data_IF_424840262764
#
_entry.id   IF_424840262764
#
_cell.length_a   1.000
_cell.length_b   1.000
_cell.length_c   1.000
_cell.angle_alpha   90.00
_cell.angle_beta   90.00
_cell.angle_gamma   90.00
#
_symmetry.space_group_name_H-M   'P 1'
#
loop_
_entity.id
_entity.type
_entity.pdbx_description
1 polymer ?
#
# COMPACT_ATOMS: atom_id res chain seq x y z
N UNK A 1 0.23 5.80 27.90
CA UNK A 1 -0.08 4.49 27.47
C UNK A 1 1.35 3.92 28.19
N UNK A 2 1.19 2.76 28.91
CA UNK A 2 2.11 1.92 29.78
C UNK A 2 3.37 1.26 29.06
N UNK A 3 4.19 1.41 29.25
CA UNK A 3 5.52 0.99 28.37
C UNK A 3 5.63 -0.85 27.68
N UNK A 4 4.71 -1.36 28.74
CA UNK A 4 4.26 -3.13 28.70
C UNK A 4 3.03 -2.66 27.54
N UNK A 5 2.47 -1.82 27.08
CA UNK A 5 1.28 -2.03 26.10
C UNK A 5 1.95 -1.73 24.95
N UNK A 6 3.30 -1.37 24.79
CA UNK A 6 4.08 -0.43 23.04
C UNK A 6 4.46 -2.08 23.32
N UNK A 7 5.16 -2.77 24.24
CA UNK A 7 6.08 -3.86 23.98
C UNK A 7 5.36 -4.99 23.74
N UNK A 8 4.17 -5.27 24.33
CA UNK A 8 2.92 -6.48 24.03
C UNK A 8 2.84 -6.09 22.51
N UNK A 9 2.64 -4.68 22.10
CA UNK A 9 2.26 -4.42 20.44
C UNK A 9 3.66 -4.73 19.78
N UNK A 10 4.75 -4.48 19.68
CA UNK A 10 5.85 -5.19 19.00
C UNK A 10 5.26 -6.46 19.24
N UNK A 11 5.52 -6.93 20.15
CA UNK A 11 6.03 -8.72 20.18
C UNK A 11 4.53 -8.86 20.07
N UNK A 12 3.85 -8.55 19.95
CA UNK A 12 2.34 -8.74 18.54
C UNK A 12 2.82 -8.90 17.24
N UNK A 13 3.14 -8.01 17.04
CA UNK A 13 3.34 -7.37 15.55
C UNK A 13 4.37 -8.37 14.76
N UNK A 14 5.21 -8.96 15.46
CA UNK A 14 6.38 -9.87 14.98
C UNK A 14 6.09 -11.13 15.13
N UNK A 15 5.00 -11.74 16.22
CA UNK A 15 4.11 -12.86 16.17
C UNK A 15 3.11 -13.38 14.88
N UNK A 16 2.37 -12.40 15.35
CA UNK A 16 1.15 -12.24 13.83
C UNK A 16 1.77 -11.69 12.57
N UNK A 17 1.56 -12.75 11.96
CA UNK A 17 2.31 -12.49 10.44
C UNK A 17 1.07 -11.57 9.74
N UNK A 18 1.38 -10.10 9.85
CA UNK A 18 0.52 -9.25 9.27
C UNK A 18 1.87 -8.57 8.01
N UNK A 19 2.74 -9.36 7.40
CA UNK A 19 4.16 -8.93 7.00
C UNK A 19 3.84 -8.49 5.23
N UNK A 20 2.85 -8.64 4.35
CA UNK A 20 2.77 -8.08 3.25
C UNK A 20 2.26 -7.46 2.97
N UNK A 21 2.62 -6.61 2.92
CA UNK A 21 1.77 -4.94 2.85
C UNK A 21 2.53 -4.55 1.24
N UNK A 22 3.27 -4.64 0.63
CA UNK A 22 4.25 -4.01 -0.25
C UNK A 22 5.50 -5.08 -0.89
N UNK A 23 5.64 -4.77 -2.11
CA UNK A 23 7.03 -5.68 -2.55
C UNK A 23 7.66 -4.78 -3.25
N UNK A 24 9.28 -4.21 -3.26
CA UNK A 24 9.41 -3.16 -3.89
C UNK A 24 9.88 -4.12 -5.66
N UNK A 25 10.17 -3.10 -6.69
CA UNK A 25 10.17 -3.72 -8.03
C UNK A 25 11.53 -2.87 -8.60
N UNK A 26 11.17 -2.59 -10.18
CA UNK A 26 12.33 -1.65 -10.37
C UNK A 26 12.62 -0.72 -9.97
N UNK A 27 13.65 0.21 -9.52
CA UNK A 27 13.47 1.21 -9.10
C UNK A 27 14.08 2.60 -9.95
N UNK A 28 13.60 2.55 -11.27
CA UNK A 28 13.85 2.97 -12.10
C UNK A 28 12.52 3.36 -13.05
N UNK A 29 11.67 2.42 -12.62
CA UNK A 29 10.04 2.26 -13.21
C UNK A 29 9.51 3.95 -12.41
N UNK A 30 8.65 3.88 -13.69
CA UNK A 30 7.94 5.37 -12.85
C UNK A 30 6.29 4.73 -12.46
N UNK A 31 6.21 3.58 -12.53
CA UNK A 31 4.68 2.64 -12.21
C UNK A 31 4.56 1.80 -10.48
N UNK A 32 3.41 2.32 -9.98
CA UNK A 32 3.25 1.91 -8.59
C UNK A 32 1.59 1.24 -8.73
N UNK A 33 1.87 0.14 -8.45
CA UNK A 33 0.35 -0.70 -8.50
C UNK A 33 0.00 -0.67 -6.83
N UNK A 34 -1.26 -0.51 -6.55
CA UNK A 34 -2.32 -0.62 -5.67
C UNK A 34 -3.12 -1.66 -5.37
N UNK A 35 -3.30 -2.51 -4.81
CA UNK A 35 -3.75 -3.95 -4.69
C UNK A 35 -5.63 -3.92 -3.87
N UNK A 36 -5.24 -2.67 -3.14
CA UNK A 36 -6.37 -2.51 -1.97
C UNK A 36 -6.53 -3.81 -0.84
N UNK A 37 -7.43 -4.49 -1.18
CA UNK A 37 -7.56 -5.63 -0.14
C UNK A 37 -7.53 -7.05 -0.96
N UNK A 38 -6.83 -7.09 -2.10
CA UNK A 38 -6.58 -8.21 -2.46
C UNK A 38 -5.43 -8.81 -2.16
N UNK A 39 -4.93 -9.50 -1.15
CA UNK A 39 -3.82 -9.89 -0.54
C UNK A 39 -3.05 -11.18 -2.23
N UNK A 40 -3.96 -11.87 -2.75
CA UNK A 40 -3.75 -12.63 -3.63
C UNK A 40 -3.38 -12.39 -4.71
N UNK A 41 -3.63 -11.16 -5.43
CA UNK A 41 -3.18 -10.28 -6.21
C UNK A 41 -2.06 -9.53 -6.40
N UNK A 42 -2.12 -9.25 -4.96
CA UNK A 42 -0.22 -8.37 -4.58
C UNK A 42 0.99 -9.79 -4.64
N UNK A 43 0.43 -10.65 -4.04
CA UNK A 43 1.30 -12.43 -4.25
C UNK A 43 1.96 -12.37 -5.82
N UNK A 44 0.67 -12.42 -6.91
CA UNK A 44 0.60 -12.72 -8.08
C UNK A 44 1.88 -11.99 -8.99
N UNK A 45 1.47 -10.72 -8.57
CA UNK A 45 2.24 -9.73 -9.40
C UNK A 45 3.56 -9.67 -8.90
N UNK A 46 3.89 -9.67 -7.42
CA UNK A 46 4.83 -10.19 -6.92
C UNK A 46 6.02 -10.99 -7.32
N UNK A 47 5.10 -11.98 -7.74
CA UNK A 47 5.97 -13.38 -8.31
C UNK A 47 6.07 -13.14 -9.71
N UNK A 48 5.35 -11.94 -10.46
CA UNK A 48 5.55 -11.94 -12.10
C UNK A 48 6.66 -10.95 -12.56
N UNK A 49 6.67 -10.88 -13.74
CA UNK A 49 7.86 -10.47 -14.34
C UNK A 49 7.52 -8.72 -14.70
N UNK A 50 6.32 -9.03 -14.50
CA UNK A 50 5.58 -7.33 -14.29
C UNK A 50 6.56 -6.60 -12.73
N UNK A 51 6.98 -7.10 -12.26
CA UNK A 51 7.86 -6.07 -11.09
C UNK A 51 9.18 -5.58 -12.03
N UNK A 52 9.56 -6.05 -13.37
CA UNK A 52 10.77 -5.17 -13.93
C UNK A 52 10.43 -3.80 -14.40
N UNK A 53 8.73 -3.46 -14.89
CA UNK A 53 8.04 -2.77 -15.03
C UNK A 53 7.45 -1.60 -13.86
N UNK A 54 7.54 -2.17 -12.95
CA UNK A 54 6.29 -1.55 -11.58
C UNK A 54 7.91 -1.41 -10.41
N UNK A 55 7.72 -0.43 -10.00
CA UNK A 55 8.46 0.65 -8.70
C UNK A 55 7.79 -0.11 -7.36
N UNK A 56 6.92 -0.11 -7.36
CA UNK A 56 6.16 -0.84 -6.14
C UNK A 56 4.89 -1.25 -6.13
N UNK A 57 4.69 -2.49 -5.73
CA UNK A 57 3.31 -3.07 -5.43
C UNK A 57 2.75 -2.98 -4.12
N UNK A 58 1.69 -2.82 -3.53
CA UNK A 58 1.09 -2.92 -2.50
C UNK A 58 -0.03 -2.70 -1.85
N UNK A 59 -0.88 -3.17 -0.96
CA UNK A 59 -2.12 -3.27 -0.16
C UNK A 59 -2.57 -1.85 0.25
N UNK A 60 -4.25 -1.22 -0.03
CA UNK A 60 -4.40 -0.23 1.01
C UNK A 60 -5.67 -0.55 1.73
N UNK A 61 -5.15 -0.45 3.02
CA UNK A 61 -6.43 -1.17 3.22
C UNK A 61 -6.71 0.05 4.32
N UNK A 62 -6.72 1.36 4.56
CA UNK A 62 -7.26 2.17 5.55
C UNK A 62 -7.20 3.31 4.50
N UNK A 63 -8.17 4.36 4.95
CA UNK A 63 -8.74 5.58 3.63
C UNK A 63 -8.03 6.48 4.27
N UNK A 64 -7.02 6.27 5.51
CA UNK A 64 -6.35 7.58 6.44
C UNK A 64 -4.87 7.72 6.28
N UNK A 65 -4.76 6.58 7.45
CA UNK A 65 -2.91 6.59 7.34
C UNK A 65 -2.37 5.56 6.89
N UNK A 66 -3.41 4.77 5.49
CA UNK A 66 -2.81 3.93 4.56
C UNK A 66 -2.44 5.31 2.85
N UNK A 67 -3.68 5.92 2.93
CA UNK A 67 -3.60 6.94 2.06
C UNK A 67 -2.17 7.92 2.52
N UNK A 68 -2.32 8.75 3.49
CA UNK A 68 -0.92 9.71 4.24
C UNK A 68 0.30 8.70 3.73
N UNK A 69 0.18 7.29 3.98
CA UNK A 69 1.81 7.07 4.09
C UNK A 69 2.21 6.26 2.32
N UNK A 70 1.27 6.59 1.45
CA UNK A 70 0.88 6.04 -0.18
C UNK A 70 1.31 7.12 -0.35
N UNK A 71 0.61 8.49 0.21
CA UNK A 71 1.33 9.70 -0.67
C UNK A 71 2.92 10.58 -0.39
N UNK A 72 2.58 9.93 0.93
CA UNK A 72 4.01 10.76 1.32
C UNK A 72 5.40 9.85 0.85
N UNK A 73 5.07 8.58 0.55
CA UNK A 73 6.20 7.67 -0.44
C UNK A 73 6.23 8.05 -1.44
N UNK A 74 5.04 8.09 -2.35
CA UNK A 74 5.06 9.31 -3.89
C UNK A 74 5.62 10.52 -4.14
N UNK A 75 5.41 10.94 -2.94
CA UNK A 75 5.93 12.74 -2.65
C UNK A 75 7.55 12.42 -2.57
N UNK A 76 8.05 11.54 -1.59
CA UNK A 76 9.89 11.36 -1.67
C UNK A 76 10.24 10.50 -2.55
N UNK A 77 9.31 9.55 -3.57
CA UNK A 77 10.07 9.17 -4.66
C UNK A 77 9.37 9.77 -6.10
N UNK A 78 9.77 10.88 -6.54
CA UNK A 78 9.50 11.86 -7.62
C UNK A 78 9.40 11.29 -8.78
N UNK A 79 10.43 9.40 -9.19
CA UNK A 79 9.98 8.74 -10.36
C UNK A 79 8.99 8.54 -10.20
N UNK A 80 7.53 7.95 -9.46
CA UNK A 80 6.52 7.38 -9.50
C UNK A 80 5.70 8.46 -9.89
N UNK A 81 4.84 8.24 -11.20
CA UNK A 81 4.44 9.08 -11.65
C UNK A 81 2.99 8.84 -11.69
N UNK A 82 2.95 7.35 -12.02
CA UNK A 82 1.50 6.71 -12.20
C UNK A 82 1.05 5.94 -11.16
N UNK A 83 0.28 5.73 -10.58
CA UNK A 83 -0.30 4.75 -9.55
C UNK A 83 -1.55 4.14 -10.11
N UNK A 84 -1.65 3.17 -10.06
CA UNK A 84 -2.40 2.32 -10.82
C UNK A 84 -3.46 1.40 -10.11
N UNK A 85 -4.68 1.84 -9.47
CA UNK A 85 -5.83 1.08 -8.29
C UNK A 85 -6.20 -0.14 -9.13
N UNK A 86 -6.41 -1.35 -8.25
CA UNK A 86 -6.90 -2.39 -8.88
C UNK A 86 -7.25 -3.45 -7.59
N UNK A 87 -7.61 -4.36 -7.85
CA UNK A 87 -8.46 -5.92 -7.00
C UNK A 87 -9.62 -4.84 -6.41
N UNK A 88 -9.67 -5.51 -5.25
CA UNK A 88 -11.17 -5.49 -4.48
C UNK A 88 -11.44 -4.27 -3.59
N UNK A 89 -12.05 -3.81 -3.12
CA UNK A 89 -12.16 -2.35 -2.69
C UNK A 89 -12.39 -3.43 -1.01
N UNK A 90 -11.86 -1.99 0.00
CA UNK A 90 -12.08 -2.28 1.36
C UNK A 90 -13.08 -2.25 1.88
N UNK A 91 -13.52 -3.28 2.23
CA UNK A 91 -14.99 -3.35 3.12
C UNK A 91 -15.13 -2.17 4.36
N UNK A 92 -16.15 -1.27 4.59
CA UNK A 92 -16.10 -0.74 5.48
C UNK A 92 -15.18 1.01 5.20
N UNK A 93 -14.02 0.76 5.25
CA UNK A 93 -13.00 1.56 4.64
C UNK A 93 -13.31 2.63 3.67
N UNK A 94 -13.41 1.94 2.40
CA UNK A 94 -13.40 1.84 1.09
C UNK A 94 -12.51 3.21 0.45
N UNK A 95 -11.47 2.51 0.94
CA UNK A 95 -10.21 3.22 0.83
C UNK A 95 -9.68 3.32 -0.89
N UNK A 96 -10.09 2.98 -1.70
CA UNK A 96 -10.21 3.08 -3.15
C UNK A 96 -11.26 4.27 -3.11
N UNK A 97 -12.16 4.34 -3.01
CA UNK A 97 -12.96 5.54 -3.46
C UNK A 97 -12.03 6.35 -2.14
N UNK A 98 -12.29 6.56 -1.33
CA UNK A 98 -11.54 7.62 -0.67
C UNK A 98 -10.03 8.28 -1.28
N UNK A 99 -9.65 7.61 -1.59
CA UNK A 99 -7.96 7.85 -2.62
C UNK A 99 -8.89 8.27 -4.04
N UNK A 100 -9.65 8.19 -4.63
CA UNK A 100 -10.56 8.80 -5.77
C UNK A 100 -10.93 9.41 -5.90
N UNK A 101 -11.41 10.23 -4.24
CA UNK A 101 -12.20 11.12 -4.49
C UNK A 101 -11.12 12.47 -3.41
N UNK A 102 -9.95 11.90 -3.07
CA UNK A 102 -9.38 13.11 -2.81
C UNK A 102 -8.46 13.57 -3.71
N UNK A 103 -8.12 12.39 -4.85
CA UNK A 103 -7.18 12.71 -6.14
C UNK A 103 -7.89 13.70 -6.59
N UNK A 104 -9.84 13.71 -6.83
CA UNK A 104 -10.25 14.99 -7.69
C UNK A 104 -10.88 16.24 -6.78
N UNK A 105 -11.15 15.85 -5.77
CA UNK A 105 -11.75 17.09 -4.69
C UNK A 105 -10.52 17.62 -4.22
N UNK A 106 -9.14 17.22 -3.78
CA UNK A 106 -8.51 17.79 -2.58
C UNK A 106 -8.71 17.35 -1.64
N UNK A 107 -8.33 18.34 -0.43
CA UNK A 107 -8.91 18.38 0.86
C UNK A 107 -9.39 20.09 1.22
#
# INVERSE_FOLDING_TARGET
MNNLGNWIGEICAVILPINEKSYNGNSNSSIAVCTLSSIDLLRKISKSDLMNDIYIVGRLLSENKGIDSMIQHVNQNKKINKIIVCGKEVWGHKAGHSLFQLHQNGI
#
